data_IF_566756283115
#
_entry.id   IF_566756283115
#
_cell.length_a   1.000
_cell.length_b   1.000
_cell.length_c   1.000
_cell.angle_alpha   90.00
_cell.angle_beta   90.00
_cell.angle_gamma   90.00
#
_symmetry.space_group_name_H-M   'P 1'
#
loop_
_entity.id
_entity.type
_entity.pdbx_description
1 polymer ?
#
# COMPACT_ATOMS: atom_id res chain seq x y z
N UNK A 1 -16.33 -5.63 32.68
CA UNK A 1 -16.92 -4.73 31.78
C UNK A 1 -15.95 -4.08 30.73
N UNK A 2 -15.24 -3.53 31.24
CA UNK A 2 -14.08 -2.84 30.67
C UNK A 2 -13.47 -3.61 29.49
N UNK A 3 -13.45 -4.89 29.64
CA UNK A 3 -12.30 -5.69 28.84
C UNK A 3 -12.75 -5.79 27.25
N UNK A 4 -14.17 -5.84 27.04
CA UNK A 4 -15.01 -6.08 26.26
C UNK A 4 -15.08 -4.94 25.53
N UNK A 5 -15.48 -3.75 25.97
CA UNK A 5 -15.30 -2.16 25.39
C UNK A 5 -14.24 -1.86 24.78
N UNK A 6 -12.54 -2.25 24.92
CA UNK A 6 -11.33 -2.09 24.70
C UNK A 6 -11.53 -3.12 23.46
N UNK A 7 -11.67 -4.35 23.16
CA UNK A 7 -11.74 -4.93 22.53
C UNK A 7 -12.52 -4.57 20.93
N UNK A 8 -13.77 -3.55 21.41
CA UNK A 8 -14.57 -3.35 20.49
C UNK A 8 -14.08 -1.70 19.80
N UNK A 9 -13.00 -1.08 20.30
CA UNK A 9 -12.55 -0.33 20.27
C UNK A 9 -11.29 -0.48 19.55
N UNK A 10 -10.88 -1.66 19.48
CA UNK A 10 -9.40 -1.91 18.97
C UNK A 10 -10.37 -2.46 17.46
N UNK A 11 -11.38 -3.07 17.76
CA UNK A 11 -12.18 -3.59 16.22
C UNK A 11 -12.71 -1.90 15.82
N UNK A 12 -12.14 -0.99 15.92
CA UNK A 12 -12.53 0.21 15.21
C UNK A 12 -10.67 0.64 15.00
N UNK A 13 -9.81 0.04 14.77
CA UNK A 13 -8.76 0.00 14.78
C UNK A 13 -8.34 -0.50 13.04
N UNK A 14 -9.18 -0.89 12.37
CA UNK A 14 -9.19 -1.50 10.90
C UNK A 14 -8.55 -0.59 10.25
N UNK A 15 -9.48 0.85 10.07
CA UNK A 15 -8.85 2.66 9.55
C UNK A 15 -7.46 2.35 9.17
N UNK A 16 -7.07 2.12 10.44
CA UNK A 16 -5.48 2.49 10.15
C UNK A 16 -4.27 1.20 9.61
N UNK A 17 -4.76 0.17 9.80
CA UNK A 17 -4.12 -0.55 8.61
C UNK A 17 -4.99 -0.08 6.66
N UNK A 18 -6.30 -0.17 7.10
CA UNK A 18 -6.69 0.44 5.39
C UNK A 18 -6.07 1.60 4.90
N UNK A 19 -5.49 2.62 5.85
CA UNK A 19 -4.96 3.75 5.35
C UNK A 19 -3.64 3.30 4.64
N UNK A 20 -2.83 2.48 5.88
CA UNK A 20 -1.57 1.92 5.20
C UNK A 20 -1.60 1.46 4.01
N UNK A 21 -2.49 0.42 3.53
CA UNK A 21 -2.99 -0.28 2.40
C UNK A 21 -3.07 1.03 1.09
N UNK A 22 -4.03 2.05 1.44
CA UNK A 22 -4.38 2.93 0.15
C UNK A 22 -2.93 3.95 0.36
N UNK A 23 -2.55 4.28 1.28
CA UNK A 23 -0.87 4.68 0.73
C UNK A 23 0.29 4.08 0.06
N UNK A 24 0.46 2.99 0.19
CA UNK A 24 0.95 1.69 -0.44
C UNK A 24 0.46 1.94 -1.69
N UNK A 25 -0.72 1.46 -2.21
CA UNK A 25 -1.67 1.33 -3.55
C UNK A 25 -1.19 3.09 -4.06
N UNK A 26 -1.26 4.34 -3.30
CA UNK A 26 -1.29 5.30 -4.48
C UNK A 26 0.50 5.72 -4.76
N UNK A 27 1.14 4.91 -3.82
CA UNK A 27 2.91 5.25 -3.75
C UNK A 27 3.35 4.24 -5.57
N UNK A 28 2.43 2.61 -5.18
CA UNK A 28 2.65 2.23 -6.22
C UNK A 28 2.34 2.20 -7.38
N UNK A 29 0.59 3.68 -7.84
CA UNK A 29 0.16 3.79 -8.99
C UNK A 29 1.12 4.81 -9.14
N UNK A 30 1.10 5.70 -8.32
CA UNK A 30 2.32 6.85 -8.72
C UNK A 30 3.42 7.05 -9.35
N UNK A 31 3.90 5.53 -8.67
CA UNK A 31 5.57 5.25 -9.79
C UNK A 31 5.12 4.65 -10.26
N UNK A 32 3.94 4.02 -10.99
CA UNK A 32 3.66 3.02 -12.15
C UNK A 32 3.42 4.06 -12.94
N UNK A 33 2.45 5.51 -12.86
CA UNK A 33 2.80 6.67 -13.81
C UNK A 33 3.85 7.70 -13.94
N UNK A 34 4.51 7.25 -12.83
CA UNK A 34 5.83 7.70 -13.13
C UNK A 34 7.04 6.75 -14.47
N UNK A 35 6.64 5.61 -13.96
CA UNK A 35 7.42 4.66 -15.03
C UNK A 35 7.12 4.89 -16.97
N UNK A 36 5.51 4.94 -16.51
CA UNK A 36 4.83 5.18 -17.98
C UNK A 36 4.79 6.40 -18.64
N UNK A 37 5.06 7.50 -17.71
CA UNK A 37 5.74 8.57 -18.19
C UNK A 37 7.07 8.77 -18.58
N UNK A 38 7.98 8.10 -17.76
CA UNK A 38 9.33 8.17 -18.32
C UNK A 38 9.61 7.53 -19.96
N UNK A 39 9.01 6.50 -19.55
CA UNK A 39 9.21 5.89 -21.14
C UNK A 39 8.21 6.29 -22.25
N UNK A 40 7.39 7.37 -22.17
CA UNK A 40 6.76 8.02 -23.21
C UNK A 40 7.50 9.21 -23.15
N UNK A 41 8.03 9.83 -22.53
CA UNK A 41 8.94 10.88 -23.08
C UNK A 41 10.52 10.99 -23.47
N UNK A 42 9.71 11.03 -24.70
CA UNK A 42 10.96 11.05 -26.17
C UNK A 42 12.08 12.31 -26.35
N UNK A 43 11.78 13.42 -25.62
CA UNK A 43 12.41 14.55 -25.12
C UNK A 43 13.25 14.43 -24.04
N UNK A 44 13.16 13.36 -23.12
CA UNK A 44 14.60 13.61 -22.59
C UNK A 44 15.22 12.48 -23.07
N UNK A 45 17.11 12.84 -22.42
CA UNK A 45 18.00 12.17 -22.85
C UNK A 45 18.04 11.09 -22.61
N UNK A 46 18.40 9.84 -23.05
CA UNK A 46 18.02 8.31 -22.90
C UNK A 46 18.59 8.12 -21.54
N UNK A 47 19.70 8.68 -20.81
CA UNK A 47 20.30 8.46 -19.41
C UNK A 47 19.16 8.77 -18.47
N UNK A 48 18.59 9.99 -18.65
CA UNK A 48 18.07 10.46 -17.48
C UNK A 48 16.39 9.56 -17.17
N UNK A 49 15.97 9.40 -18.81
CA UNK A 49 14.71 8.03 -18.81
C UNK A 49 15.23 7.01 -17.99
N UNK A 50 16.30 6.50 -18.61
CA UNK A 50 16.94 5.42 -17.74
C UNK A 50 16.81 5.46 -15.87
N UNK A 51 17.99 6.18 -15.63
CA UNK A 51 17.50 6.88 -14.13
C UNK A 51 16.34 7.24 -13.77
N UNK A 52 15.33 8.04 -14.37
CA UNK A 52 13.53 8.35 -14.05
C UNK A 52 12.87 6.94 -13.71
N UNK A 53 13.04 6.14 -15.01
CA UNK A 53 12.34 4.37 -14.44
C UNK A 53 12.87 3.87 -13.72
N UNK A 54 14.63 3.76 -13.64
CA UNK A 54 14.57 3.39 -12.35
C UNK A 54 14.05 3.61 -10.98
N UNK A 55 14.24 4.76 -10.56
CA UNK A 55 13.53 5.36 -9.33
C UNK A 55 11.72 5.39 -9.19
N UNK A 56 11.46 5.17 -10.65
CA UNK A 56 9.50 4.81 -10.70
C UNK A 56 9.98 3.29 -10.09
N UNK A 57 10.76 2.49 -10.58
CA UNK A 57 10.76 1.28 -10.12
C UNK A 57 11.00 0.95 -9.18
N UNK A 58 11.73 1.48 -8.56
CA UNK A 58 11.76 1.41 -6.96
C UNK A 58 10.95 2.13 -5.76
N UNK A 59 9.89 3.06 -6.61
CA UNK A 59 8.81 3.50 -6.01
C UNK A 59 7.80 2.57 -5.78
N UNK A 60 7.59 1.58 -7.23
CA UNK A 60 6.70 0.81 -7.15
C UNK A 60 7.04 -0.69 -5.73
N UNK A 61 8.35 -0.99 -6.16
CA UNK A 61 8.51 -2.08 -5.23
C UNK A 61 8.21 -1.34 -3.91
N UNK A 62 8.51 -0.41 -3.26
CA UNK A 62 8.32 -0.27 -2.02
C UNK A 62 6.37 0.35 -2.14
N UNK A 63 6.19 0.64 -3.04
CA UNK A 63 4.30 0.88 -2.77
C UNK A 63 3.70 -0.39 -2.39
N UNK A 64 4.23 -1.30 -3.77
CA UNK A 64 3.68 -2.99 -3.56
C UNK A 64 3.71 -3.01 -1.95
N UNK A 65 5.12 -3.32 -1.51
CA UNK A 65 5.73 -3.86 0.04
C UNK A 65 4.92 -3.64 0.76
N UNK A 66 4.78 -1.95 0.81
CA UNK A 66 3.69 -0.96 1.78
C UNK A 66 2.44 -2.03 1.85
N UNK A 67 1.30 -1.16 0.79
CA UNK A 67 0.04 -2.38 0.47
C UNK A 67 0.33 -3.62 1.06
N UNK A 68 1.29 -4.52 0.48
CA UNK A 68 1.08 -5.59 0.79
C UNK A 68 0.81 -6.18 2.23
N UNK A 69 2.04 -5.31 3.19
CA UNK A 69 2.43 -5.17 4.89
C UNK A 69 0.43 -5.25 5.08
N UNK A 70 -0.15 -3.50 4.49
CA UNK A 70 -1.45 -3.19 4.98
C UNK A 70 -2.33 -4.62 4.67
N UNK A 71 -2.65 -4.91 3.59
CA UNK A 71 -3.41 -6.11 3.40
C UNK A 71 -3.29 -6.73 4.02
N UNK A 72 -1.82 -8.13 4.31
CA UNK A 72 -1.48 -8.32 5.93
C UNK A 72 -2.58 -8.56 6.82
N UNK A 73 -2.50 -7.13 7.11
CA UNK A 73 -2.69 -6.84 8.43
C UNK A 73 -4.46 -6.83 8.42
N UNK A 74 -5.23 -6.13 7.65
CA UNK A 74 -6.44 -6.61 7.06
C UNK A 74 -7.07 -7.82 7.12
N UNK A 75 -6.18 -8.44 6.60
CA UNK A 75 -6.80 -10.03 6.23
C UNK A 75 -6.55 -10.95 7.49
N UNK A 76 -5.45 -10.48 8.15
CA UNK A 76 -5.49 -11.62 9.52
C UNK A 76 -6.59 -10.69 10.19
N UNK A 77 -7.10 -9.55 10.32
CA UNK A 77 -8.16 -9.02 11.28
C UNK A 77 -9.62 -9.49 10.58
N UNK A 78 -9.72 -9.99 9.04
CA UNK A 78 -10.53 -10.39 8.58
C UNK A 78 -10.81 -12.16 9.20
N UNK A 79 -10.28 -12.97 9.12
CA UNK A 79 -9.52 -13.95 9.54
C UNK A 79 -10.37 -14.15 11.31
N UNK A 80 -9.57 -13.40 11.93
CA UNK A 80 -9.84 -13.14 13.45
C UNK A 80 -11.71 -12.70 13.63
N UNK A 81 -12.12 -11.71 12.60
CA UNK A 81 -13.31 -11.50 12.98
C UNK A 81 -13.90 -12.76 12.91
N UNK A 82 -13.68 -13.31 11.74
CA UNK A 82 -14.62 -14.88 10.82
C UNK A 82 -14.56 -16.05 12.43
N UNK A 83 -13.54 -15.90 13.25
CA UNK A 83 -13.51 -16.70 13.96
C UNK A 83 -14.32 -16.37 14.90
N UNK A 84 -14.60 -15.23 15.18
CA UNK A 84 -15.46 -14.58 16.96
C UNK A 84 -16.60 -14.55 16.49
N UNK A 85 -17.07 -14.50 14.91
CA UNK A 85 -18.57 -14.89 14.63
C UNK A 85 -18.99 -16.56 14.80
N UNK A 86 -18.05 -16.89 15.51
CA UNK A 86 -18.49 -18.61 15.11
C UNK A 86 -18.83 -18.80 16.56
#
# INVERSE_FOLDING_TARGET
MKLKQRLIRMGNNAPLNFRRVIIGAMIFFGGAGMLMWAEGATHLPPLKQELVALLALAMIGIGALLSLLGYLGLSVFRILKFWDDK
#
